data_IF_433376685971
#
_entry.id   IF_433376685971
#
_cell.length_a   1.000
_cell.length_b   1.000
_cell.length_c   1.000
_cell.angle_alpha   90.00
_cell.angle_beta   90.00
_cell.angle_gamma   90.00
#
_symmetry.space_group_name_H-M   'P 1'
#
loop_
_entity.id
_entity.type
_entity.pdbx_description
1 polymer ?
#
# COMPACT_ATOMS: atom_id res chain seq x y z
N UNK A 1 19.07 -12.74 1.18
CA UNK A 1 20.27 -11.59 0.51
C UNK A 1 20.97 -12.09 -0.71
N UNK A 2 21.40 -13.00 -0.98
CA UNK A 2 22.53 -13.17 -2.51
C UNK A 2 21.10 -13.12 -3.40
N UNK A 3 20.22 -13.87 -3.45
CA UNK A 3 18.74 -13.92 -3.74
C UNK A 3 17.97 -12.22 -4.25
N UNK A 4 18.08 -11.59 -3.38
CA UNK A 4 17.73 -10.51 -3.23
C UNK A 4 18.69 -9.46 -4.13
N UNK A 5 19.76 -9.13 -3.67
CA UNK A 5 20.92 -9.04 -4.49
C UNK A 5 20.98 -9.34 -6.28
N UNK A 6 20.71 -10.71 -6.17
CA UNK A 6 20.43 -11.12 -8.06
C UNK A 6 18.91 -10.21 -8.37
N UNK A 7 18.34 -10.11 -7.65
CA UNK A 7 16.91 -9.15 -8.33
C UNK A 7 16.96 -7.64 -8.51
N UNK A 8 17.63 -7.31 -7.00
CA UNK A 8 18.16 -5.53 -7.73
C UNK A 8 18.82 -5.28 -9.04
N UNK A 9 19.94 -6.37 -8.54
CA UNK A 9 20.54 -6.02 -10.52
C UNK A 9 20.37 -6.58 -11.47
N UNK A 10 18.82 -7.45 -11.64
CA UNK A 10 18.08 -7.77 -12.88
C UNK A 10 17.24 -6.26 -13.25
N UNK A 11 16.42 -6.11 -11.86
CA UNK A 11 15.93 -4.37 -12.36
C UNK A 11 16.70 -3.74 -12.51
N UNK A 12 18.07 -3.48 -12.67
CA UNK A 12 18.22 -2.43 -12.97
C UNK A 12 19.13 -2.45 -14.07
N UNK A 13 19.34 -3.04 -15.19
CA UNK A 13 19.89 -3.17 -16.24
C UNK A 13 19.06 -2.73 -17.52
N UNK A 14 17.60 -3.00 -17.42
CA UNK A 14 16.79 -2.96 -18.67
C UNK A 14 16.37 -1.07 -18.84
N UNK A 15 17.24 -0.41 -19.17
CA UNK A 15 16.95 1.00 -19.29
C UNK A 15 18.26 1.84 -20.76
N UNK A 16 17.90 0.91 -22.06
CA UNK A 16 17.85 2.25 -23.32
C UNK A 16 17.29 1.25 -24.27
N UNK A 17 16.10 1.90 -25.04
CA UNK A 17 16.17 2.31 -26.36
C UNK A 17 14.99 2.77 -26.87
N UNK A 18 14.77 3.74 -27.17
CA UNK A 18 14.05 4.67 -28.07
C UNK A 18 12.80 5.16 -28.63
N UNK A 19 12.06 6.00 -28.56
CA UNK A 19 10.69 6.23 -28.72
C UNK A 19 10.26 7.01 -29.45
N UNK A 20 9.04 7.07 -30.25
CA UNK A 20 8.60 7.97 -31.62
C UNK A 20 6.82 8.14 -30.83
N UNK A 21 6.04 9.42 -31.05
CA UNK A 21 5.03 10.03 -30.41
C UNK A 21 3.67 9.58 -31.10
N UNK A 22 2.53 9.53 -30.10
CA UNK A 22 1.31 9.86 -30.19
C UNK A 22 0.04 9.51 -31.13
N UNK A 23 -0.84 9.03 -30.62
CA UNK A 23 -2.48 9.90 -30.49
C UNK A 23 -3.21 9.60 -29.46
N UNK A 24 -3.89 10.69 -29.44
CA UNK A 24 -5.09 10.86 -28.37
C UNK A 24 -6.13 10.14 -28.60
N UNK A 25 -6.72 9.97 -27.16
CA UNK A 25 -8.69 9.59 -27.54
C UNK A 25 -8.87 9.31 -26.28
N UNK A 26 -9.85 10.56 -25.72
CA UNK A 26 -10.77 10.23 -24.48
C UNK A 26 -11.97 9.20 -24.21
N UNK A 27 -11.72 8.81 -23.37
CA UNK A 27 -12.87 7.47 -23.21
C UNK A 27 -12.89 7.99 -21.24
N UNK A 28 -14.23 8.51 -21.10
CA UNK A 28 -15.03 8.19 -20.05
C UNK A 28 -15.50 6.67 -19.43
N UNK A 29 -15.35 6.32 -18.33
CA UNK A 29 -16.43 5.50 -17.54
C UNK A 29 -15.84 4.67 -16.84
N UNK A 30 -16.85 5.11 -14.93
CA UNK A 30 -17.57 4.51 -14.54
C UNK A 30 -17.14 3.43 -13.58
N UNK A 31 -18.33 3.53 -12.51
CA UNK A 31 -17.63 3.07 -10.99
C UNK A 31 -18.26 1.96 -11.17
N UNK A 32 -17.61 1.19 -9.74
CA UNK A 32 -17.84 0.04 -8.69
C UNK A 32 -17.51 0.38 -7.62
N UNK A 33 -18.06 0.33 -6.14
CA UNK A 33 -17.68 0.14 -5.16
C UNK A 33 -17.35 -0.75 -4.08
N UNK A 34 -16.34 -1.14 -3.24
CA UNK A 34 -16.31 -1.72 -2.12
C UNK A 34 -15.09 -1.68 -1.64
N UNK A 35 -14.71 -1.72 -0.11
CA UNK A 35 -15.17 -1.65 0.88
C UNK A 35 -14.13 -1.68 1.97
N UNK A 36 -14.12 -0.61 2.75
CA UNK A 36 -12.62 -0.16 3.59
C UNK A 36 -12.84 -1.22 4.26
N UNK A 37 -11.92 -1.77 4.75
CA UNK A 37 -11.33 -2.10 6.11
C UNK A 37 -9.89 -1.79 6.89
N UNK A 38 -10.39 -1.78 7.89
CA UNK A 38 -9.19 -0.39 8.89
C UNK A 38 -8.22 -0.11 8.78
N UNK A 39 -7.82 0.69 7.93
CA UNK A 39 -6.02 1.11 7.85
C UNK A 39 -6.10 2.48 8.79
N UNK A 40 -5.02 2.51 9.61
CA UNK A 40 -4.86 3.54 10.49
C UNK A 40 -3.88 3.79 11.58
N UNK A 41 -3.52 2.32 12.06
CA UNK A 41 -2.63 2.60 13.29
C UNK A 41 -1.59 2.32 13.83
N UNK A 42 -0.16 2.08 12.44
CA UNK A 42 0.82 1.93 12.41
C UNK A 42 2.29 3.16 12.51
N UNK A 43 1.38 3.63 12.03
CA UNK A 43 2.43 5.02 11.24
C UNK A 43 2.75 6.35 12.04
N UNK A 44 2.25 6.87 13.44
CA UNK A 44 1.99 7.76 14.54
C UNK A 44 1.92 6.59 15.64
N UNK A 45 2.70 7.41 16.64
CA UNK A 45 2.45 6.97 18.06
C UNK A 45 2.29 8.51 19.14
N UNK A 46 0.78 8.31 19.24
CA UNK A 46 0.38 9.69 20.22
C UNK A 46 0.90 9.92 21.00
N UNK A 47 1.52 8.69 21.72
CA UNK A 47 2.30 9.17 22.67
C UNK A 47 3.45 9.96 22.21
N UNK A 48 4.05 9.93 21.60
CA UNK A 48 5.30 10.50 21.40
C UNK A 48 4.81 12.23 20.73
N UNK A 49 4.07 12.28 20.66
CA UNK A 49 4.14 13.85 20.18
C UNK A 49 4.53 15.13 20.56
N UNK A 50 5.16 15.80 19.82
CA UNK A 50 5.66 17.05 20.60
C UNK A 50 5.44 18.24 20.02
N UNK A 51 5.55 19.31 20.35
CA UNK A 51 5.03 20.76 19.82
C UNK A 51 5.98 21.33 19.60
N UNK A 52 6.27 21.99 18.05
CA UNK A 52 7.70 22.73 17.47
C UNK A 52 6.58 24.00 16.67
N UNK A 53 7.31 25.00 17.45
CA UNK A 53 6.93 26.35 16.43
C UNK A 53 8.29 26.39 15.58
N UNK A 54 7.71 27.11 13.97
CA UNK A 54 8.81 27.12 12.92
C UNK A 54 8.16 27.88 11.90
N UNK A 55 8.64 28.80 11.41
CA UNK A 55 8.63 29.33 10.12
C UNK A 55 8.77 28.20 8.90
N UNK A 56 8.03 28.98 8.37
CA UNK A 56 7.65 28.24 6.48
C UNK A 56 8.37 28.85 5.77
N UNK A 57 9.39 27.80 4.89
CA UNK A 57 9.67 28.35 4.00
C UNK A 57 9.92 27.81 2.48
N UNK A 58 8.58 26.79 2.57
CA UNK A 58 8.12 26.21 1.06
C UNK A 58 7.95 25.12 1.37
N UNK A 59 7.85 24.57 -0.20
CA UNK A 59 7.47 22.69 -0.04
C UNK A 59 8.60 22.52 -0.69
N UNK A 60 8.97 21.10 -0.33
CA UNK A 60 9.76 20.27 -1.09
C UNK A 60 9.66 20.41 -2.58
N UNK A 61 10.40 20.22 -3.39
CA UNK A 61 10.45 19.93 -4.87
C UNK A 61 10.46 18.85 -5.20
N UNK A 62 11.33 18.06 -4.43
CA UNK A 62 11.08 16.03 -4.47
C UNK A 62 10.07 15.71 -4.26
N UNK A 63 9.36 15.69 -3.14
CA UNK A 63 8.31 15.67 -2.16
C UNK A 63 7.39 16.88 -1.73
N UNK A 64 6.28 17.49 -2.92
CA UNK A 64 5.50 18.56 -2.33
C UNK A 64 4.51 17.85 -1.70
N UNK A 65 3.84 16.98 -0.94
CA UNK A 65 3.41 16.68 0.39
C UNK A 65 4.44 17.40 1.57
N UNK A 66 5.55 17.40 1.31
CA UNK A 66 6.38 18.25 2.58
C UNK A 66 6.26 19.32 2.50
N UNK A 67 6.29 20.12 3.89
CA UNK A 67 6.15 21.75 3.82
C UNK A 67 7.61 21.90 4.50
N UNK A 68 8.97 22.46 4.42
CA UNK A 68 9.96 23.01 4.49
C UNK A 68 9.68 24.07 5.83
N UNK A 69 9.95 23.45 6.94
CA UNK A 69 10.35 24.56 8.06
C UNK A 69 11.48 25.28 8.38
N UNK A 70 11.78 26.42 8.99
CA UNK A 70 13.04 26.50 9.75
C UNK A 70 12.72 26.63 11.41
N UNK A 71 13.44 26.18 12.18
CA UNK A 71 12.93 26.66 13.73
C UNK A 71 14.34 27.58 14.09
N UNK A 72 14.03 27.50 15.38
CA UNK A 72 14.50 29.22 15.69
C UNK A 72 16.37 29.20 15.62
N UNK A 73 16.64 27.52 16.14
CA UNK A 73 18.19 27.28 16.06
C UNK A 73 18.69 27.16 14.40
N UNK A 74 18.02 27.54 13.66
CA UNK A 74 18.29 27.24 12.18
C UNK A 74 18.10 26.45 11.60
N UNK A 75 18.00 25.04 12.32
CA UNK A 75 17.42 23.61 11.81
C UNK A 75 15.91 24.10 10.79
N UNK A 76 16.52 22.99 10.08
CA UNK A 76 15.43 22.79 8.56
C UNK A 76 14.57 21.34 9.34
N UNK A 77 13.54 21.54 8.91
CA UNK A 77 12.87 20.24 9.07
C UNK A 77 11.57 20.29 7.91
N UNK A 78 11.12 18.65 7.50
CA UNK A 78 10.37 18.17 6.96
C UNK A 78 9.30 18.43 7.43
N UNK A 79 7.82 18.41 6.93
CA UNK A 79 6.63 18.59 7.87
C UNK A 79 6.09 17.76 6.67
N UNK A 80 5.68 16.51 7.22
CA UNK A 80 4.51 15.79 6.18
C UNK A 80 2.98 15.62 7.22
N UNK A 81 2.16 16.54 6.28
CA UNK A 81 0.95 17.17 6.75
C UNK A 81 -0.05 15.87 6.40
N UNK A 82 -0.32 15.80 4.79
CA UNK A 82 -1.25 14.86 4.16
C UNK A 82 -1.07 15.15 3.06
N UNK A 83 -1.19 14.05 1.96
CA UNK A 83 -0.80 14.08 0.66
C UNK A 83 -1.43 15.19 -0.01
N UNK A 84 -0.90 15.60 -0.76
CA UNK A 84 -1.23 17.21 -1.77
C UNK A 84 -2.69 17.13 -2.24
N UNK A 85 -2.98 15.95 -2.20
CA UNK A 85 -4.44 15.84 -2.78
C UNK A 85 -5.90 16.46 -1.60
N UNK A 86 -5.54 15.94 -0.86
CA UNK A 86 -6.24 16.32 0.39
C UNK A 86 -5.98 17.71 1.02
N UNK A 87 -4.61 18.37 0.77
CA UNK A 87 -4.35 19.90 1.64
C UNK A 87 -5.20 21.16 0.43
N UNK A 88 -5.03 20.11 -1.07
CA UNK A 88 -6.08 20.72 -2.25
C UNK A 88 -7.32 20.63 -1.73
N UNK A 89 -7.86 19.59 -1.30
CA UNK A 89 -9.29 19.10 -1.41
C UNK A 89 -9.79 20.53 0.16
N UNK A 90 -8.83 20.18 1.29
CA UNK A 90 -9.00 21.48 1.88
C UNK A 90 -8.82 22.79 1.70
N UNK A 91 -8.76 23.41 0.66
CA UNK A 91 -7.84 24.34 0.82
C UNK A 91 -7.26 25.30 1.22
N UNK A 92 -5.89 24.18 2.04
CA UNK A 92 -5.16 24.61 3.01
C UNK A 92 -3.61 25.04 2.24
N UNK A 93 -3.38 26.45 2.12
CA UNK A 93 -2.27 27.12 1.93
C UNK A 93 -1.32 27.38 2.42
N UNK A 94 -0.26 27.65 2.52
CA UNK A 94 1.07 28.38 3.54
C UNK A 94 1.64 28.96 2.90
N UNK A 95 2.18 30.13 3.20
CA UNK A 95 2.87 31.26 2.57
C UNK A 95 4.05 31.21 3.41
N UNK A 96 5.38 31.58 2.34
CA UNK A 96 7.06 31.93 2.84
C UNK A 96 6.33 32.75 4.24
N UNK A 97 7.66 32.84 5.19
CA UNK A 97 7.66 33.57 6.20
C UNK A 97 6.51 33.34 7.07
N UNK A 98 5.48 32.25 6.93
CA UNK A 98 4.12 32.54 8.31
C UNK A 98 4.93 31.60 9.33
N UNK A 99 4.70 32.17 10.07
CA UNK A 99 4.69 31.08 11.81
C UNK A 99 3.41 30.08 11.87
N UNK A 100 4.32 28.66 12.40
CA UNK A 100 3.32 27.74 12.45
C UNK A 100 3.81 27.03 13.92
N UNK A 101 2.45 26.66 14.53
CA UNK A 101 2.95 25.43 15.36
C UNK A 101 2.39 24.21 14.94
N UNK A 102 3.38 23.00 14.90
CA UNK A 102 3.26 21.79 14.66
C UNK A 102 2.86 20.86 15.98
N UNK A 103 2.26 20.22 15.69
CA UNK A 103 1.66 19.13 16.82
C UNK A 103 1.88 17.83 15.88
N UNK A 104 2.63 16.66 16.51
CA UNK A 104 3.29 15.92 15.70
C UNK A 104 4.29 14.72 16.37
N UNK A 105 4.70 13.91 15.23
CA UNK A 105 5.79 12.79 15.96
C UNK A 105 6.86 13.02 15.07
N UNK A 106 8.44 13.37 15.51
CA UNK A 106 9.05 13.42 15.33
C UNK A 106 9.97 12.40 14.39
N UNK A 107 10.36 12.03 13.23
CA UNK A 107 10.87 11.32 11.60
C UNK A 107 11.73 11.64 11.36
N UNK A 108 12.69 10.48 11.08
CA UNK A 108 14.05 10.47 9.84
C UNK A 108 13.06 9.85 8.77
N UNK A 109 12.91 9.96 7.61
CA UNK A 109 12.29 10.12 6.49
C UNK A 109 13.18 9.02 5.73
N UNK A 110 12.55 8.31 4.48
CA UNK A 110 13.29 7.25 4.14
C UNK A 110 14.44 8.20 3.02
N UNK A 111 14.56 9.31 2.91
CA UNK A 111 15.34 10.19 2.02
C UNK A 111 16.97 10.55 3.39
N UNK A 112 16.81 10.25 5.07
CA UNK A 112 17.71 10.69 5.65
C UNK A 112 17.03 11.94 5.85
N UNK A 113 16.10 12.67 5.35
CA UNK A 113 15.63 13.78 5.70
C UNK A 113 14.49 13.36 7.33
N UNK A 114 15.31 14.66 8.29
CA UNK A 114 14.92 14.51 9.61
C UNK A 114 13.48 15.55 9.04
N UNK A 115 12.39 15.14 10.05
CA UNK A 115 11.12 15.46 9.72
C UNK A 115 10.11 15.54 10.95
N UNK A 116 8.76 15.54 10.66
CA UNK A 116 7.76 15.48 11.32
C UNK A 116 6.38 15.00 10.94
N UNK A 117 5.58 13.96 11.45
CA UNK A 117 4.50 13.72 10.52
C UNK A 117 3.70 14.52 11.57
N UNK A 118 2.55 15.62 11.03
CA UNK A 118 2.05 15.96 11.71
C UNK A 118 0.76 15.50 11.92
N UNK A 119 -0.21 15.69 13.64
CA UNK A 119 -1.56 15.20 12.74
C UNK A 119 -1.80 16.32 13.17
N UNK A 120 -1.39 17.80 13.70
CA UNK A 120 -2.24 19.21 13.55
C UNK A 120 -1.47 20.38 13.30
N UNK A 121 -1.84 21.36 12.78
CA UNK A 121 -0.70 22.42 12.09
C UNK A 121 -2.29 23.30 12.61
N UNK A 122 -1.49 24.51 13.57
CA UNK A 122 -1.57 26.29 13.94
C UNK A 122 -1.33 26.68 13.04
N UNK A 123 -2.10 27.77 12.28
CA UNK A 123 -1.23 28.89 12.11
C UNK A 123 -1.96 30.28 12.05
N UNK A 124 -1.49 31.10 12.66
CA UNK A 124 -2.66 32.25 12.95
C UNK A 124 -3.84 31.41 14.15
N UNK A 125 -5.36 32.23 13.30
CA UNK A 125 -6.65 31.56 14.32
C UNK A 125 -7.05 30.42 13.31
N UNK A 126 -6.14 29.85 12.20
CA UNK A 126 -6.54 28.29 11.67
C UNK A 126 -5.90 27.46 11.69
N UNK A 127 -6.95 25.99 13.30
CA UNK A 127 -6.13 24.48 12.89
C UNK A 127 -6.84 24.37 12.23
N UNK A 128 -5.22 23.28 11.52
CA UNK A 128 -5.90 22.28 10.84
C UNK A 128 -5.13 20.80 10.59
N UNK A 129 -6.49 19.96 11.25
CA UNK A 129 -6.35 18.71 11.62
C UNK A 129 -6.30 17.88 10.53
N UNK A 130 -4.98 16.85 10.80
CA UNK A 130 -4.41 15.69 9.82
C UNK A 130 -4.94 14.68 10.03
N UNK A 131 -4.60 14.08 10.93
CA UNK A 131 -5.36 12.81 11.76
C UNK A 131 -6.25 13.04 12.81
N UNK A 132 -6.82 12.08 13.32
CA UNK A 132 -7.58 12.53 14.39
C UNK A 132 -6.75 11.69 15.65
N UNK A 133 -7.46 12.03 16.77
CA UNK A 133 -6.40 11.40 18.65
C UNK A 133 -6.69 10.14 18.46
N UNK A 134 -6.18 9.38 17.71
CA UNK A 134 -5.83 7.92 17.85
C UNK A 134 -4.86 8.18 16.89
N UNK A 135 -4.10 9.01 16.08
CA UNK A 135 -3.26 9.18 15.20
C UNK A 135 -3.59 8.76 13.33
N UNK A 136 -4.88 8.35 13.09
CA UNK A 136 -5.57 7.92 11.82
C UNK A 136 -5.35 8.62 11.32
N UNK A 137 -4.97 8.79 9.96
CA UNK A 137 -5.07 10.00 9.02
C UNK A 137 -6.53 10.13 8.39
N UNK A 138 -6.91 11.54 8.74
CA UNK A 138 -8.18 12.14 7.92
C UNK A 138 -9.05 11.46 6.49
N UNK A 139 -7.49 11.76 5.48
CA UNK A 139 -7.82 11.22 4.38
C UNK A 139 -8.07 9.99 4.19
N UNK A 140 -7.75 9.21 4.85
CA UNK A 140 -8.55 7.74 4.94
C UNK A 140 -10.23 7.59 5.64
N UNK A 141 -10.40 8.21 6.28
CA UNK A 141 -11.94 8.43 6.62
C UNK A 141 -12.90 9.67 5.95
N UNK A 142 -12.41 10.19 5.22
CA UNK A 142 -13.37 11.11 4.27
C UNK A 142 -13.82 10.88 2.77
N UNK A 143 -13.69 9.18 2.43
CA UNK A 143 -14.41 8.53 1.33
C UNK A 143 -15.91 7.94 2.32
N UNK A 144 -15.84 8.65 3.35
CA UNK A 144 -17.44 7.99 4.28
C UNK A 144 -18.28 9.43 4.04
N UNK A 145 -17.97 10.97 3.86
CA UNK A 145 -18.87 11.88 4.04
C UNK A 145 -19.74 12.01 2.84
N UNK A 146 -18.92 12.77 1.68
CA UNK A 146 -19.31 13.77 0.77
C UNK A 146 -20.38 12.69 -0.22
N UNK A 147 -21.31 12.21 0.49
CA UNK A 147 -22.41 11.46 -0.49
C UNK A 147 -23.44 11.41 0.22
N UNK A 148 -23.86 12.24 1.80
CA UNK A 148 -25.32 11.98 2.22
C UNK A 148 -25.62 13.64 2.32
N UNK A 149 -26.22 14.17 1.76
CA UNK A 149 -27.43 15.09 1.65
C UNK A 149 -28.30 14.92 0.75
N UNK A 150 -29.01 14.24 1.22
CA UNK A 150 -30.07 13.99 0.97
C UNK A 150 -31.19 12.86 0.55
N UNK A 151 -31.38 11.75 1.58
CA UNK A 151 -33.11 11.68 1.44
C UNK A 151 -33.30 11.40 2.88
N UNK A 152 -33.93 11.68 3.86
CA UNK A 152 -34.85 11.97 4.93
C UNK A 152 -35.91 10.90 4.60
N UNK A 153 -36.21 10.14 5.46
CA UNK A 153 -37.16 9.31 5.63
C UNK A 153 -37.02 7.64 5.83
N UNK A 154 -37.11 7.09 7.07
CA UNK A 154 -37.55 7.58 8.05
C UNK A 154 -37.62 5.95 8.95
N UNK A 155 -37.97 6.82 10.41
CA UNK A 155 -38.10 5.29 11.59
C UNK A 155 -37.27 3.87 11.66
N UNK A 156 -36.61 3.28 12.38
CA UNK A 156 -36.60 3.51 14.04
C UNK A 156 -35.99 2.01 14.94
N UNK A 157 -35.67 2.09 15.77
CA UNK A 157 -35.69 1.14 16.32
C UNK A 157 -34.11 0.63 17.34
N UNK A 158 -33.84 1.27 18.44
CA UNK A 158 -33.08 1.09 19.34
C UNK A 158 -33.29 -0.35 19.48
N UNK A 159 -32.04 -1.10 19.56
CA UNK A 159 -31.93 -2.74 19.94
C UNK A 159 -30.74 -3.48 19.67
N UNK A 160 -29.74 -3.41 20.96
CA UNK A 160 -28.64 -4.35 21.32
C UNK A 160 -29.14 -5.78 20.95
N UNK A 161 -28.21 -5.98 19.70
CA UNK A 161 -28.12 -7.30 19.92
C UNK A 161 -26.57 -7.93 19.34
N UNK A 162 -25.75 -8.11 20.20
CA UNK A 162 -24.25 -8.93 19.49
C UNK A 162 -24.59 -10.13 18.21
N UNK A 163 -24.68 -9.90 17.50
CA UNK A 163 -23.89 -11.29 16.70
C UNK A 163 -23.36 -10.70 15.27
N UNK A 164 -21.99 -11.41 15.04
CA UNK A 164 -20.69 -10.84 14.46
C UNK A 164 -21.61 -10.76 12.77
N UNK A 165 -21.83 -9.78 12.18
CA UNK A 165 -21.83 -10.10 10.75
C UNK A 165 -20.25 -11.16 9.92
N UNK A 166 -20.42 -12.18 9.84
CA UNK A 166 -19.52 -12.50 8.86
C UNK A 166 -19.94 -12.51 7.37
N UNK A 167 -18.55 -11.80 6.85
CA UNK A 167 -18.48 -11.79 5.37
C UNK A 167 -18.53 -12.89 5.05
N UNK A 168 -19.78 -13.09 3.90
CA UNK A 168 -20.06 -14.37 3.27
C UNK A 168 -18.62 -14.97 2.95
N UNK A 169 -17.43 -14.65 2.62
CA UNK A 169 -16.35 -15.37 2.22
C UNK A 169 -15.51 -15.89 3.24
N UNK A 170 -16.53 -15.80 4.60
CA UNK A 170 -15.28 -15.93 5.79
C UNK A 170 -14.33 -14.64 6.16
N UNK A 171 -13.92 -14.38 7.41
CA UNK A 171 -12.54 -13.64 7.38
C UNK A 171 -11.20 -14.66 7.05
N UNK A 172 -10.08 -14.30 6.13
CA UNK A 172 -8.88 -15.08 5.82
C UNK A 172 -8.17 -15.78 7.16
N UNK A 173 -8.32 -13.93 7.74
CA UNK A 173 -7.30 -14.43 8.95
C UNK A 173 -8.54 -15.20 10.34
N UNK A 174 -10.05 -15.58 9.79
CA UNK A 174 -9.99 -16.04 10.87
C UNK A 174 -10.34 -17.94 10.48
N UNK A 175 -10.18 -17.83 9.24
CA UNK A 175 -10.09 -19.46 8.72
C UNK A 175 -8.52 -20.17 8.98
N UNK A 176 -7.87 -19.23 9.33
CA UNK A 176 -6.20 -19.60 9.32
C UNK A 176 -6.35 -19.74 10.69
N UNK A 177 -6.72 -18.70 11.54
CA UNK A 177 -6.54 -19.11 13.02
C UNK A 177 -7.45 -20.12 13.71
N UNK A 178 -8.16 -20.41 12.78
CA UNK A 178 -8.74 -21.97 13.03
C UNK A 178 -8.40 -23.42 12.61
N UNK A 179 -7.44 -23.01 11.53
CA UNK A 179 -6.79 -24.45 10.93
C UNK A 179 -5.52 -24.94 12.45
N UNK A 180 -5.76 -25.93 12.54
CA UNK A 180 -4.11 -26.90 13.48
C UNK A 180 -3.20 -25.82 12.84
N UNK A 181 -2.54 -25.95 14.23
CA UNK A 181 -0.82 -25.74 14.17
C UNK A 181 -0.21 -26.39 13.80
N UNK A 182 0.58 -26.52 12.64
CA UNK A 182 1.75 -27.24 11.95
C UNK A 182 3.31 -26.97 12.87
N UNK A 183 4.09 -28.22 12.60
CA UNK A 183 5.63 -27.18 12.98
C UNK A 183 6.40 -26.79 11.89
N UNK A 184 6.89 -25.07 11.95
CA UNK A 184 7.58 -24.60 11.39
C UNK A 184 8.98 -25.29 11.56
N UNK A 185 9.85 -25.23 9.77
CA UNK A 185 11.45 -25.41 9.96
C UNK A 185 11.55 -24.13 9.98
N UNK A 186 12.91 -23.82 9.60
CA UNK A 186 13.44 -22.90 9.51
C UNK A 186 13.61 -22.32 8.33
N UNK A 187 13.69 -23.14 7.26
CA UNK A 187 12.95 -22.11 5.61
C UNK A 187 11.21 -21.61 5.77
N UNK A 188 11.05 -21.95 6.27
CA UNK A 188 9.40 -21.60 6.51
C UNK A 188 9.30 -20.73 7.71
N UNK A 189 10.42 -20.16 8.43
CA UNK A 189 10.15 -19.07 9.35
C UNK A 189 11.05 -17.87 8.09
N UNK A 190 11.73 -18.11 7.66
CA UNK A 190 12.32 -17.34 6.37
C UNK A 190 12.13 -16.83 5.71
N UNK A 191 11.02 -17.72 4.83
CA UNK A 191 9.67 -17.59 4.00
C UNK A 191 8.41 -16.33 4.54
N UNK A 192 8.36 -16.49 5.72
CA UNK A 192 6.98 -15.69 6.22
C UNK A 192 7.40 -14.60 6.86
N UNK A 193 9.40 -14.04 7.31
CA UNK A 193 9.45 -12.79 7.13
C UNK A 193 9.75 -12.15 6.21
N UNK A 194 10.30 -13.13 5.29
CA UNK A 194 10.45 -12.58 3.94
C UNK A 194 9.08 -11.42 2.89
N UNK A 195 8.41 -13.03 3.01
CA UNK A 195 6.90 -12.14 2.56
C UNK A 195 6.62 -10.92 3.24
N UNK A 196 6.12 -10.75 4.61
CA UNK A 196 6.10 -9.78 5.69
C UNK A 196 6.58 -8.65 5.03
N UNK A 197 8.03 -8.71 4.35
CA UNK A 197 8.33 -7.17 4.02
C UNK A 197 8.22 -7.20 2.74
N UNK A 198 8.24 -8.34 1.94
CA UNK A 198 8.03 -7.78 0.54
C UNK A 198 6.53 -7.60 -0.05
N UNK A 199 5.63 -7.61 0.60
CA UNK A 199 3.96 -7.17 0.91
C UNK A 199 4.18 -5.72 1.49
N UNK A 200 4.88 -5.66 2.14
CA UNK A 200 5.27 -4.17 2.79
C UNK A 200 5.87 -3.28 1.41
N UNK A 201 6.76 -3.50 0.80
CA UNK A 201 7.66 -3.22 -0.45
C UNK A 201 6.97 -2.98 -1.90
N UNK A 202 5.57 -3.64 -1.62
CA UNK A 202 4.75 -3.02 -2.72
C UNK A 202 4.01 -2.25 -2.30
N UNK A 203 2.96 -2.32 -0.80
CA UNK A 203 2.09 -1.34 -0.07
C UNK A 203 3.21 0.10 -0.41
N UNK A 204 4.42 0.33 -0.14
CA UNK A 204 5.26 1.31 -0.04
C UNK A 204 5.59 1.98 -1.09
N UNK A 205 5.87 1.27 -2.35
CA UNK A 205 6.56 1.71 -3.56
C UNK A 205 4.47 2.39 -4.17
N UNK A 206 3.82 1.29 -3.50
CA UNK A 206 2.41 2.08 -4.97
C UNK A 206 1.78 2.99 -3.81
N UNK A 207 2.07 3.63 -2.35
CA UNK A 207 1.57 4.67 -1.68
C UNK A 207 2.14 6.16 -2.42
N UNK A 208 3.84 5.66 -2.08
CA UNK A 208 4.92 6.80 -3.03
C UNK A 208 4.65 7.04 -4.57
N UNK A 209 4.38 6.29 -5.30
CA UNK A 209 4.12 6.54 -6.72
C UNK A 209 2.74 6.85 -6.89
N UNK A 210 1.57 6.16 -6.07
CA UNK A 210 0.64 7.33 -5.56
C UNK A 210 0.29 8.56 -5.35
N UNK A 211 1.45 8.93 -4.31
CA UNK A 211 1.62 10.69 -4.19
C UNK A 211 2.25 11.33 -5.29
N UNK A 212 2.81 10.81 -5.92
CA UNK A 212 4.11 11.24 -7.43
C UNK A 212 3.12 11.55 -8.57
N UNK A 213 1.98 10.56 -8.77
CA UNK A 213 1.32 10.56 -9.92
C UNK A 213 0.00 10.79 -9.66
N UNK A 214 -0.60 10.57 -8.46
CA UNK A 214 -2.35 10.66 -8.32
C UNK A 214 -2.70 10.17 -9.02
N UNK A 215 -2.68 8.53 -9.83
CA UNK A 215 -3.38 7.81 -10.48
C UNK A 215 -4.15 6.76 -9.21
N UNK A 216 -5.28 6.33 -8.79
CA UNK A 216 -6.12 5.89 -8.21
C UNK A 216 -5.72 4.38 -8.42
N UNK A 217 -5.09 3.95 -9.30
CA UNK A 217 -4.66 2.19 -9.12
C UNK A 217 -3.71 2.05 -8.02
N UNK A 218 -2.71 2.95 -7.90
CA UNK A 218 -1.79 2.70 -6.69
C UNK A 218 -2.51 2.64 -5.74
N UNK A 219 -3.24 3.22 -5.03
CA UNK A 219 -3.64 3.68 -4.23
C UNK A 219 -4.73 2.66 -3.85
N UNK A 220 -5.39 1.73 -4.96
CA UNK A 220 -6.48 1.14 -4.78
C UNK A 220 -5.53 -0.50 -4.24
N UNK A 221 -4.52 -0.95 -5.23
CA UNK A 221 -3.45 -1.49 -4.67
C UNK A 221 -2.85 -1.61 -3.69
N UNK A 222 -2.63 -0.63 -3.49
CA UNK A 222 -1.52 -0.41 -1.59
C UNK A 222 -2.69 -0.66 -0.60
N UNK A 223 -3.54 -0.83 -0.83
CA UNK A 223 -4.69 -1.19 0.49
C UNK A 223 -5.31 -2.44 0.19
N UNK A 224 -4.85 -3.32 -0.85
CA UNK A 224 -4.81 -4.39 -0.93
C UNK A 224 -3.46 -5.00 -0.68
N UNK A 225 -2.77 -4.75 -0.54
CA UNK A 225 -0.87 -5.70 -0.26
C UNK A 225 -0.95 -5.04 1.34
N UNK A 226 -1.97 -4.20 2.00
CA UNK A 226 -2.10 -4.06 3.27
C UNK A 226 -2.61 -5.25 3.78
N UNK A 227 -3.97 -5.95 3.01
CA UNK A 227 -4.90 -6.84 3.71
C UNK A 227 -3.59 -8.23 3.39
N UNK A 228 -2.80 -8.21 2.55
CA UNK A 228 -1.78 -9.69 1.79
C UNK A 228 -0.82 -9.25 3.48
N UNK A 229 -0.61 -7.93 3.63
CA UNK A 229 0.48 -7.76 5.22
C UNK A 229 -0.05 -8.71 6.20
N UNK A 230 -1.89 -7.61 5.98
CA UNK A 230 -2.11 -8.56 7.70
C UNK A 230 -2.44 -10.30 7.38
N UNK A 231 -2.72 -10.79 6.34
CA UNK A 231 -2.64 -12.00 5.97
C UNK A 231 -1.72 -12.83 6.59
N UNK A 232 -0.04 -11.93 5.87
CA UNK A 232 0.98 -12.94 6.81
C UNK A 232 1.25 -12.77 8.24
N UNK A 233 0.94 -11.35 9.01
CA UNK A 233 0.70 -11.24 9.83
C UNK A 233 0.11 -12.37 10.99
N UNK A 234 -0.92 -12.48 10.36
CA UNK A 234 -1.67 -13.30 11.21
C UNK A 234 -1.20 -14.71 11.54
N UNK A 235 -0.33 -15.35 10.06
CA UNK A 235 0.29 -16.18 10.50
C UNK A 235 1.77 -16.49 11.46
N UNK A 236 2.62 -15.19 11.23
CA UNK A 236 3.70 -14.43 12.05
C UNK A 236 3.14 -14.43 13.70
N UNK A 237 1.93 -14.28 14.02
CA UNK A 237 1.19 -14.12 15.28
C UNK A 237 0.94 -15.52 15.88
N UNK A 238 0.30 -16.35 14.48
CA UNK A 238 -0.09 -17.95 15.24
C UNK A 238 1.22 -18.70 15.25
N UNK A 239 2.01 -18.68 15.11
CA UNK A 239 3.62 -19.13 15.23
C UNK A 239 4.54 -18.79 16.16
N UNK A 240 3.78 -17.18 16.68
CA UNK A 240 4.92 -16.85 17.65
C UNK A 240 6.26 -16.24 17.31
N UNK A 241 5.91 -15.91 16.00
CA UNK A 241 7.04 -15.39 15.06
C UNK A 241 7.63 -13.61 15.52
N UNK A 242 8.72 -13.17 15.71
CA UNK A 242 8.92 -11.43 15.77
C UNK A 242 8.44 -11.57 13.98
N UNK A 243 7.71 -10.04 14.51
CA UNK A 243 7.22 -9.12 13.62
C UNK A 243 8.45 -8.21 12.53
N UNK A 244 9.13 -8.80 11.95
CA UNK A 244 10.31 -7.87 10.84
C UNK A 244 9.63 -6.44 10.45
N UNK A 245 8.24 -5.96 10.26
CA UNK A 245 7.79 -4.80 9.74
C UNK A 245 6.94 -4.40 10.95
N UNK A 246 7.86 -3.94 11.97
CA UNK A 246 7.29 -3.19 13.34
C UNK A 246 7.61 -1.37 12.96
N UNK A 247 8.34 -1.41 12.44
CA UNK A 247 8.58 0.40 11.85
C UNK A 247 7.50 0.33 10.53
N UNK A 248 6.30 0.67 10.57
CA UNK A 248 5.17 0.93 9.39
C UNK A 248 6.17 2.55 8.38
N UNK A 249 6.77 3.04 9.10
CA UNK A 249 7.13 3.94 8.05
C UNK A 249 7.61 3.49 6.52
N UNK A 250 7.08 4.70 5.32
CA UNK A 250 7.03 4.22 4.11
C UNK A 250 8.66 3.73 3.84
N UNK A 251 9.03 2.93 3.16
CA UNK A 251 10.05 2.81 2.49
C UNK A 251 11.36 2.44 3.42
N UNK A 252 11.35 2.04 4.88
CA UNK A 252 11.81 1.49 5.79
C UNK A 252 11.72 0.18 5.88
N UNK A 253 12.83 -0.68 6.15
CA UNK A 253 12.60 -1.94 5.97
C UNK A 253 13.73 -2.71 7.17
N UNK A 254 14.04 -3.73 7.76
CA UNK A 254 14.56 -4.28 8.39
C UNK A 254 15.68 -4.79 7.97
N UNK A 255 15.08 -5.74 6.58
CA UNK A 255 16.55 -5.57 5.76
C UNK A 255 17.01 -5.02 4.94
N UNK A 256 18.00 -4.80 4.65
CA UNK A 256 18.67 -3.31 3.91
C UNK A 256 18.47 -3.73 1.98
N UNK A 257 18.29 -5.00 2.01
CA UNK A 257 18.04 -5.36 0.42
C UNK A 257 16.58 -4.71 0.09
N UNK A 258 15.46 -4.77 0.94
CA UNK A 258 14.63 -4.38 0.60
C UNK A 258 14.06 -2.55 0.97
N UNK A 259 15.10 -1.72 1.54
CA UNK A 259 15.47 -0.79 1.38
C UNK A 259 15.91 0.05 -0.02
N UNK A 260 17.28 -1.19 -0.20
CA UNK A 260 17.76 -0.90 -1.82
C UNK A 260 16.55 -0.84 -2.89
N UNK A 261 15.95 -2.13 -3.34
CA UNK A 261 15.28 -2.34 -3.87
C UNK A 261 13.64 -1.31 -4.23
N UNK A 262 13.87 -0.73 -2.89
CA UNK A 262 12.36 0.07 -2.74
C UNK A 262 12.71 1.66 -3.30
N UNK A 263 14.03 1.76 -3.14
CA UNK A 263 14.56 3.31 -3.41
C UNK A 263 14.65 3.16 -5.56
N UNK A 264 14.86 1.65 -5.45
CA UNK A 264 15.40 1.59 -6.92
C UNK A 264 13.86 1.82 -8.07
N UNK A 265 12.91 0.88 -7.16
CA UNK A 265 11.71 1.30 -7.97
C UNK A 265 11.57 2.06 -7.87
N UNK A 266 11.11 2.92 -7.12
CA UNK A 266 10.56 4.24 -6.88
C UNK A 266 11.02 5.79 -7.48
N UNK A 267 12.76 5.35 -7.85
CA UNK A 267 13.56 5.95 -8.42
C UNK A 267 13.12 6.38 -9.85
N UNK A 268 12.61 4.51 -10.87
CA UNK A 268 12.53 4.16 -11.98
C UNK A 268 11.14 4.19 -11.84
N UNK A 269 10.28 4.20 -11.39
CA UNK A 269 8.40 5.04 -11.30
C UNK A 269 8.28 6.07 -11.35
N UNK A 270 9.23 6.69 -10.79
CA UNK A 270 9.58 8.64 -10.55
C UNK A 270 9.59 8.97 -11.99
N UNK A 271 10.43 8.30 -12.71
CA UNK A 271 10.81 9.10 -14.46
C UNK A 271 9.29 9.50 -15.32
N UNK A 272 8.45 8.80 -15.31
CA UNK A 272 7.11 8.77 -16.17
C UNK A 272 6.20 8.11 -15.41
N UNK A 273 4.87 8.06 -15.83
CA UNK A 273 3.49 7.70 -15.39
C UNK A 273 3.13 5.89 -15.75
N UNK A 274 4.52 6.07 -17.01
CA UNK A 274 4.16 4.61 -18.00
C UNK A 274 5.19 3.74 -17.01
N UNK A 275 6.21 4.72 -16.98
CA UNK A 275 7.58 3.36 -15.80
C UNK A 275 6.75 3.53 -14.52
N UNK A 276 6.03 4.20 -13.86
CA UNK A 276 5.27 3.90 -12.72
C UNK A 276 4.36 2.52 -12.91
N UNK A 277 4.16 2.40 -13.74
CA UNK A 277 2.69 1.38 -14.23
C UNK A 277 3.93 -0.10 -14.97
N UNK A 278 4.68 0.12 -15.24
CA UNK A 278 5.63 -0.83 -15.55
C UNK A 278 6.32 -1.14 -14.30
N UNK A 279 6.91 -0.43 -13.40
CA UNK A 279 7.25 -0.68 -12.25
C UNK A 279 6.22 -1.20 -11.20
N UNK A 280 4.74 -1.09 -11.16
CA UNK A 280 3.21 -1.80 -10.78
C UNK A 280 2.89 -3.41 -11.15
N UNK A 281 3.18 -3.56 -12.37
CA UNK A 281 3.49 -4.36 -13.50
C UNK A 281 4.80 -5.50 -12.37
N UNK A 282 5.82 -4.98 -12.37
CA UNK A 282 7.46 -5.67 -11.74
C UNK A 282 6.90 -6.00 -10.49
N UNK A 283 6.92 -5.57 -10.13
CA UNK A 283 6.82 -6.08 -8.27
C UNK A 283 5.82 -7.33 -8.56
N UNK A 284 4.54 -7.20 -9.21
CA UNK A 284 3.62 -8.05 -9.31
C UNK A 284 3.97 -9.11 -10.07
N UNK A 285 4.32 -9.45 -10.77
CA UNK A 285 5.68 -10.26 -11.82
C UNK A 285 6.35 -10.82 -10.67
N UNK A 286 7.29 -10.31 -9.82
CA UNK A 286 7.98 -10.76 -8.82
C UNK A 286 7.49 -11.27 -7.54
N UNK A 287 6.61 -10.90 -7.48
CA UNK A 287 5.54 -11.13 -6.13
C UNK A 287 5.03 -12.71 -6.64
N UNK A 288 4.51 -12.80 -7.80
CA UNK A 288 4.00 -14.05 -7.94
C UNK A 288 4.96 -15.32 -8.34
N UNK A 289 6.05 -14.72 -8.90
CA UNK A 289 7.46 -15.93 -8.80
C UNK A 289 7.67 -16.34 -7.48
N UNK A 290 7.65 -15.40 -6.21
CA UNK A 290 8.29 -15.15 -4.97
C UNK A 290 7.59 -16.47 -4.47
N UNK A 291 6.07 -16.12 -4.38
CA UNK A 291 5.46 -17.05 -4.43
C UNK A 291 4.71 -18.65 -4.29
N UNK A 292 5.00 -18.89 -5.82
CA UNK A 292 5.08 -19.98 -6.39
C UNK A 292 6.40 -20.70 -5.88
N UNK A 293 7.44 -20.28 -5.60
CA UNK A 293 8.80 -20.81 -5.08
C UNK A 293 8.38 -21.47 -4.27
N UNK A 294 8.10 -20.46 -3.17
CA UNK A 294 7.85 -20.73 -1.89
C UNK A 294 6.62 -21.69 -1.59
N UNK A 295 5.75 -21.50 -2.04
CA UNK A 295 4.85 -22.78 -1.73
C UNK A 295 4.91 -23.85 -2.59
N UNK A 296 5.91 -23.86 -3.30
CA UNK A 296 6.32 -25.62 -3.66
C UNK A 296 7.70 -25.95 -2.91
N UNK A 297 8.08 -24.82 -1.69
CA UNK A 297 8.87 -25.73 -0.28
C UNK A 297 8.61 -26.11 1.06
N UNK A 298 6.92 -25.68 0.46
CA UNK A 298 6.19 -25.81 2.12
C UNK A 298 4.96 -27.04 1.76
N UNK A 299 4.60 -27.89 3.16
CA UNK A 299 3.88 -28.37 2.84
C UNK A 299 2.49 -28.35 4.08
N UNK A 300 3.52 -26.42 4.89
CA UNK A 300 2.53 -26.50 5.81
C UNK A 300 0.96 -25.57 5.27
N UNK A 301 -0.32 -26.22 5.33
CA UNK A 301 -1.52 -25.84 4.57
C UNK A 301 -1.75 -24.16 5.32
N UNK A 302 -1.74 -24.13 6.43
CA UNK A 302 -1.73 -22.47 6.87
C UNK A 302 -1.43 -21.57 6.08
N UNK A 303 0.45 -21.65 5.51
CA UNK A 303 1.29 -21.01 5.28
C UNK A 303 0.63 -20.79 3.12
N UNK A 304 0.40 -22.00 3.04
CA UNK A 304 0.30 -22.87 1.48
C UNK A 304 -1.29 -21.85 1.55
N UNK A 305 -2.44 -21.68 2.09
CA UNK A 305 -3.34 -21.39 2.10
C UNK A 305 -3.50 -19.76 1.99
N UNK A 306 -2.63 -18.96 2.71
CA UNK A 306 -2.60 -17.31 3.09
C UNK A 306 -1.28 -17.16 1.15
N UNK A 307 -0.64 -18.04 0.84
CA UNK A 307 0.37 -18.12 -0.15
C UNK A 307 -0.87 -18.07 -1.41
N UNK A 308 -1.62 -18.91 -1.38
CA UNK A 308 -2.75 -19.54 -3.26
C UNK A 308 -3.00 -18.44 -3.31
N UNK A 309 -3.29 -17.10 -2.41
CA UNK A 309 -4.57 -16.21 -1.69
C UNK A 309 -3.82 -15.07 -2.26
N UNK A 310 -2.47 -14.72 -1.73
CA UNK A 310 -1.65 -13.80 -2.19
C UNK A 310 -1.49 -13.17 -3.74
N UNK A 311 -0.80 -14.61 -3.76
CA UNK A 311 -0.82 -15.12 -5.75
C UNK A 311 -1.66 -14.52 -6.55
N UNK A 312 -3.17 -14.97 -6.21
CA UNK A 312 -4.40 -14.54 -6.70
C UNK A 312 -4.59 -13.32 -6.81
N UNK A 313 -4.16 -12.33 -5.36
CA UNK A 313 -4.42 -10.88 -5.49
C UNK A 313 -3.13 -10.66 -6.26
N UNK A 314 -2.25 -10.72 -6.54
CA UNK A 314 -0.74 -10.66 -7.23
C UNK A 314 -1.49 -10.95 -8.79
N UNK A 315 -1.74 -11.65 -8.98
CA UNK A 315 -2.28 -11.98 -10.28
C UNK A 315 -3.51 -10.57 -10.74
N UNK A 316 -4.72 -10.26 -10.30
CA UNK A 316 -5.70 -9.73 -10.32
C UNK A 316 -4.76 -8.25 -10.43
N UNK A 317 -3.81 -7.52 -9.58
CA UNK A 317 -2.68 -6.34 -9.83
C UNK A 317 -1.75 -6.48 -10.79
N UNK A 318 -1.26 -7.37 -11.63
CA UNK A 318 -0.89 -7.86 -12.62
C UNK A 318 -1.62 -7.17 -13.91
N UNK A 319 -3.04 -7.93 -13.90
CA UNK A 319 -4.06 -7.72 -15.05
C UNK A 319 -4.26 -5.79 -14.90
N UNK A 320 -4.35 -5.42 -13.61
CA UNK A 320 -4.66 -4.06 -13.69
C UNK A 320 -3.63 -3.26 -14.29
N UNK A 321 -2.16 -3.52 -13.77
CA UNK A 321 -1.31 -2.35 -13.96
C UNK A 321 -1.41 -2.90 -15.54
N UNK A 322 -0.88 -4.12 -16.09
CA UNK A 322 -0.35 -4.42 -17.47
C UNK A 322 -2.03 -3.74 -18.50
N UNK A 323 -3.20 -3.77 -18.13
CA UNK A 323 -4.25 -3.07 -18.94
C UNK A 323 -3.64 -1.72 -18.92
N UNK A 324 -3.09 -0.81 -18.27
CA UNK A 324 -3.03 0.50 -17.66
C UNK A 324 -1.95 1.21 -18.62
N UNK A 325 -1.09 -0.18 -18.65
CA UNK A 325 0.26 0.05 -19.60
C UNK A 325 -0.07 -0.05 -21.20
N UNK A 326 -0.84 -0.69 -21.36
CA UNK A 326 -1.41 -1.29 -22.98
C UNK A 326 -1.82 0.35 -23.23
N UNK A 327 -2.91 0.36 -21.88
CA UNK A 327 -3.90 1.79 -22.32
C UNK A 327 -2.98 3.03 -22.63
N UNK A 328 -1.97 3.19 -22.05
CA UNK A 328 -0.82 4.24 -22.20
C UNK A 328 -0.02 4.37 -23.30
N UNK A 329 -0.18 3.06 -24.45
CA UNK A 329 0.75 2.84 -25.71
C UNK A 329 1.75 2.02 -25.47
N UNK A 330 2.22 1.67 -24.44
CA UNK A 330 3.17 0.76 -23.94
C UNK A 330 3.21 -0.69 -24.00
N UNK A 331 3.94 -1.69 -23.79
CA UNK A 331 3.59 -3.26 -23.14
C UNK A 331 4.58 -3.54 -22.15
N UNK A 332 4.67 -4.82 -21.33
CA UNK A 332 5.23 -4.95 -20.63
C UNK A 332 5.59 -6.43 -20.82
N UNK A 333 7.17 -6.66 -20.54
CA UNK A 333 7.87 -8.18 -20.72
C UNK A 333 7.79 -8.81 -19.14
N UNK A 334 7.64 -9.43 -19.34
CA UNK A 334 7.68 -10.45 -17.83
C UNK A 334 9.52 -10.57 -17.63
N UNK A 335 10.13 -9.84 -16.40
CA UNK A 335 11.07 -10.57 -16.10
C UNK A 335 11.02 -11.50 -15.30
N UNK A 336 9.86 -11.73 -14.57
CA UNK A 336 10.66 -13.04 -13.14
C UNK A 336 9.69 -14.36 -13.52
N UNK A 337 8.21 -14.27 -13.70
CA UNK A 337 7.66 -15.51 -14.41
C UNK A 337 7.73 -15.81 -16.11
N UNK A 338 7.45 -16.84 -16.62
CA UNK A 338 7.62 -16.88 -17.73
C UNK A 338 6.38 -16.19 -18.81
N UNK A 339 6.71 -15.92 -20.22
CA UNK A 339 5.81 -15.06 -20.94
C UNK A 339 4.97 -16.13 -21.31
N UNK A 340 4.68 -17.41 -20.89
CA UNK A 340 3.23 -18.36 -21.27
C UNK A 340 2.19 -18.08 -20.20
N UNK A 341 2.82 -17.97 -18.83
CA UNK A 341 2.24 -17.73 -17.35
C UNK A 341 1.73 -16.69 -17.34
N UNK A 342 2.04 -15.19 -17.70
CA UNK A 342 2.09 -13.78 -18.10
C UNK A 342 0.82 -13.99 -19.06
N UNK A 343 0.84 -14.24 -20.12
CA UNK A 343 0.32 -14.54 -21.49
C UNK A 343 -1.07 -14.97 -20.89
N UNK A 344 -1.10 -16.03 -19.70
CA UNK A 344 -2.46 -16.89 -19.31
C UNK A 344 -2.92 -15.90 -18.60
N UNK A 345 -2.24 -15.47 -17.50
CA UNK A 345 -2.66 -14.24 -16.35
C UNK A 345 -3.74 -13.41 -16.81
N UNK A 346 -2.31 -12.06 -18.10
CA UNK A 346 -3.31 -11.31 -18.44
C UNK A 346 -4.37 -11.46 -19.28
N UNK A 347 -4.57 -12.78 -20.16
CA UNK A 347 -5.63 -12.94 -21.22
C UNK A 347 -6.35 -13.43 -20.22
N UNK A 348 -6.86 -13.50 -19.32
CA UNK A 348 -7.89 -14.46 -18.39
C UNK A 348 -8.64 -13.55 -17.56
N UNK A 349 -9.82 -13.08 -16.97
CA UNK A 349 -11.04 -12.56 -16.11
C UNK A 349 -10.07 -12.59 -14.66
N UNK A 350 -10.80 -11.06 -14.36
CA UNK A 350 -10.23 -10.98 -12.82
C UNK A 350 -10.78 -12.41 -11.84
N UNK A 351 -9.83 -12.76 -10.97
CA UNK A 351 -10.28 -13.66 -9.85
C UNK A 351 -10.97 -13.14 -9.12
N UNK A 352 -12.24 -13.40 -9.18
CA UNK A 352 -13.03 -12.53 -8.10
C UNK A 352 -13.98 -13.41 -7.16
N UNK A 353 -14.15 -12.95 -5.70
CA UNK A 353 -15.04 -13.79 -4.76
C UNK A 353 -14.75 -15.19 -4.72
N UNK A 354 -13.93 -15.57 -4.45
CA UNK A 354 -13.38 -16.97 -4.28
C UNK A 354 -12.27 -16.59 -2.74
N UNK A 355 -11.99 -17.16 -2.57
CA UNK A 355 -11.13 -17.85 -0.74
C UNK A 355 -10.52 -19.00 -1.68
N UNK A 356 -9.00 -19.53 -1.66
CA UNK A 356 -8.51 -20.40 -1.98
C UNK A 356 -7.89 -21.37 -1.02
N UNK A 357 -8.18 -22.76 -1.30
CA UNK A 357 -7.26 -23.62 0.09
C UNK A 357 -5.92 -23.88 -0.36
N UNK A 358 -5.20 -24.80 0.43
CA UNK A 358 -3.52 -24.77 0.45
C UNK A 358 -3.64 -25.50 -1.13
N UNK A 359 -4.06 -25.99 -1.57
CA UNK A 359 -4.01 -26.92 -2.97
C UNK A 359 -4.30 -25.89 -4.20
N UNK A 360 -4.76 -24.62 -4.03
CA UNK A 360 -5.58 -23.27 -4.82
C UNK A 360 -6.87 -23.27 -5.35
N UNK A 361 -7.69 -24.69 -4.63
CA UNK A 361 -8.83 -25.08 -4.84
C UNK A 361 -9.81 -24.18 -4.45
N UNK A 362 -10.70 -24.16 -4.77
CA UNK A 362 -12.22 -23.08 -4.19
C UNK A 362 -12.24 -23.61 -3.17
N UNK A 363 -12.20 -23.13 -1.96
CA UNK A 363 -12.61 -23.20 -0.81
C UNK A 363 -13.65 -22.54 0.16
N UNK A 364 -13.97 -21.80 -0.53
CA UNK A 364 -15.07 -20.62 -0.21
C UNK A 364 -15.60 -19.65 -1.15
N UNK A 365 -17.14 -19.20 -1.99
CA UNK A 365 -17.07 -18.11 -2.89
C UNK A 365 -18.09 -16.78 -1.82
N UNK A 366 -17.90 -15.91 -2.56
CA UNK A 366 -18.78 -14.82 -2.08
C UNK A 366 -19.23 -14.22 -2.93
N UNK A 367 -20.62 -13.71 -3.04
CA UNK A 367 -21.73 -13.12 -3.49
C UNK A 367 -23.09 -14.08 -4.45
N UNK A 368 -24.29 -13.41 -3.92
CA UNK A 368 -25.29 -14.09 -4.65
C UNK A 368 -25.22 -15.23 -5.34
N UNK A 369 -25.05 -16.63 -5.18
CA UNK A 369 -25.61 -17.31 -6.15
C UNK A 369 -26.77 -17.20 -7.21
N UNK A 370 -26.46 -16.60 -8.31
CA UNK A 370 -27.98 -16.07 -8.80
C UNK A 370 -28.43 -17.55 -9.33
N UNK A 371 -29.56 -17.86 -8.83
CA UNK A 371 -30.30 -19.11 -9.34
C UNK A 371 -31.11 -18.79 -11.19
#
# INVERSE_FOLDING_TARGET
MEEIMKKILSILTIAILLAVPAMAGNGRGACGNGGGSALGSTYYDVSQETTINATVIGFDTVYPSRLIVTMEDSRQLAVFMAPKWYLAQQNITFTEGQVITIIGVLTTFSDSTDGIIARQVISGDSLYEFRDANGIPLWISTRGMAGRKGRRGGRGGYGAAAYGNISPCGNLATIISSLPVQDLNDVEVDMLEKMRQEEKLARDVYLTLYEKWGLRIFSNIAQSEQTHMDAVKVLLDKYGLEDPATNNVIGVFTDQAFTDLYNSLVEKGSVSLTEALKVGATIEDLDIKDLEDEIALTNNEDIKMVFQNLMKGSRNHLRSFYRLVVANGETYEPQFISQEEFDSIVNSPMERGVVLDADGNVYSTCGRVNN
#
